data_IF_937565240689
#
_entry.id   IF_937565240689
#
_cell.length_a   1.000
_cell.length_b   1.000
_cell.length_c   1.000
_cell.angle_alpha   90.00
_cell.angle_beta   90.00
_cell.angle_gamma   90.00
#
_symmetry.space_group_name_H-M   'P 1'
#
loop_
_entity.id
_entity.type
_entity.pdbx_description
1 polymer ?
#
# COMPACT_ATOMS: atom_id res chain seq x y z
N UNK A 1 17.50 0.73 19.07
CA UNK A 1 17.72 0.13 17.40
C UNK A 1 17.04 1.22 16.74
N UNK A 2 16.73 1.63 15.55
CA UNK A 2 15.90 2.22 14.65
C UNK A 2 14.75 1.38 14.36
N UNK A 3 13.48 1.56 14.11
CA UNK A 3 12.50 0.64 13.25
C UNK A 3 13.41 0.45 11.75
N UNK A 4 13.15 -0.79 11.20
CA UNK A 4 13.36 -0.88 9.60
C UNK A 4 12.15 0.45 8.75
N UNK A 5 12.49 0.65 7.23
CA UNK A 5 11.71 1.80 6.95
C UNK A 5 10.40 0.67 6.33
N UNK A 6 10.71 -0.58 6.19
CA UNK A 6 8.96 -0.88 5.66
C UNK A 6 7.80 -0.75 7.44
N UNK A 7 8.48 -1.61 8.56
CA UNK A 7 7.89 -1.03 9.96
C UNK A 7 7.19 0.11 9.72
N UNK A 8 8.28 0.96 9.83
CA UNK A 8 7.62 2.23 9.87
C UNK A 8 6.63 2.89 8.89
N UNK A 9 6.42 2.83 7.92
CA UNK A 9 5.65 2.95 7.15
C UNK A 9 4.25 2.18 7.15
N UNK A 10 3.93 0.72 7.58
CA UNK A 10 3.15 0.16 8.11
C UNK A 10 2.69 0.54 9.35
N UNK A 11 3.38 1.00 10.54
CA UNK A 11 2.79 1.12 11.30
C UNK A 11 2.50 2.71 11.00
N UNK A 12 3.18 3.69 10.43
CA UNK A 12 2.03 4.98 9.94
C UNK A 12 0.72 4.68 9.33
N UNK A 13 0.38 4.13 8.05
CA UNK A 13 -0.85 3.54 8.15
C UNK A 13 -1.54 2.85 8.94
N UNK A 14 -1.55 2.29 9.91
CA UNK A 14 -2.15 1.66 11.01
C UNK A 14 -2.24 2.66 12.38
N UNK A 15 -1.55 3.68 12.41
CA UNK A 15 -1.71 5.03 13.08
C UNK A 15 -2.91 5.99 12.29
N UNK A 16 -3.17 6.07 10.62
CA UNK A 16 -3.95 6.17 9.78
C UNK A 16 -5.10 6.02 10.32
N UNK A 17 -5.04 4.30 9.73
CA UNK A 17 -6.24 3.98 9.26
C UNK A 17 -7.19 3.22 10.60
N UNK A 18 -6.39 2.61 11.53
CA UNK A 18 -6.98 2.17 12.54
C UNK A 18 -7.63 2.90 13.86
N UNK A 19 -9.44 2.97 13.07
CA UNK A 19 -10.08 3.97 14.03
C UNK A 19 -11.58 3.36 14.17
N UNK A 20 -11.99 2.94 15.17
CA UNK A 20 -13.60 2.55 15.58
C UNK A 20 -14.53 3.34 15.12
N UNK A 21 -15.42 3.10 14.02
CA UNK A 21 -16.30 3.18 13.41
C UNK A 21 -17.28 2.52 12.74
N UNK A 22 -18.59 2.79 13.27
CA UNK A 22 -19.57 1.92 12.50
C UNK A 22 -19.71 1.96 10.63
N UNK A 23 -19.26 0.39 10.31
CA UNK A 23 -19.11 0.31 8.94
C UNK A 23 -18.05 0.12 8.51
N UNK A 24 -16.58 0.71 9.13
CA UNK A 24 -15.53 0.61 9.30
C UNK A 24 -14.38 -0.57 9.75
N UNK A 25 -14.02 -1.38 9.35
CA UNK A 25 -13.21 -2.33 9.95
C UNK A 25 -11.56 -2.67 9.51
N UNK A 26 -10.88 -2.35 10.36
CA UNK A 26 -9.32 -2.20 10.26
C UNK A 26 -8.76 -3.22 10.73
N UNK A 27 -8.08 -3.98 9.92
CA UNK A 27 -7.19 -5.14 10.20
C UNK A 27 -5.62 -5.24 9.93
N UNK A 28 -4.75 -4.97 10.95
CA UNK A 28 -3.25 -5.92 10.51
C UNK A 28 -3.74 -7.04 10.24
N UNK A 29 -3.04 -7.94 9.11
CA UNK A 29 -2.64 -9.08 8.72
C UNK A 29 -1.44 -9.58 10.08
N UNK A 30 -1.21 -10.40 10.71
CA UNK A 30 -0.10 -10.25 11.85
C UNK A 30 0.96 -10.81 10.95
N UNK A 31 2.43 -10.96 11.25
CA UNK A 31 3.23 -11.68 10.30
C UNK A 31 3.60 -13.51 10.82
N UNK A 32 3.54 -13.91 9.43
CA UNK A 32 3.77 -15.55 9.58
C UNK A 32 4.92 -15.95 11.01
N UNK A 33 4.79 -16.39 11.79
CA UNK A 33 5.61 -17.03 12.68
C UNK A 33 6.27 -18.30 12.35
N UNK A 34 7.77 -18.17 12.83
CA UNK A 34 8.28 -19.68 11.78
C UNK A 34 7.82 -20.79 12.37
N UNK A 35 7.33 -22.01 11.66
CA UNK A 35 6.72 -22.89 12.11
C UNK A 35 5.05 -23.21 11.54
N UNK A 36 4.30 -22.18 10.61
CA UNK A 36 3.02 -22.67 9.93
C UNK A 36 3.98 -22.59 8.77
N UNK A 37 3.98 -23.59 8.43
CA UNK A 37 4.63 -23.94 6.88
C UNK A 37 3.37 -23.82 5.71
N UNK A 38 3.78 -22.93 4.84
CA UNK A 38 3.11 -22.82 3.36
C UNK A 38 2.28 -21.51 3.37
N UNK A 39 2.24 -21.24 5.24
CA UNK A 39 0.92 -19.88 5.19
C UNK A 39 2.01 -18.43 4.69
N UNK A 40 1.58 -18.12 3.61
CA UNK A 40 1.80 -16.53 3.34
C UNK A 40 1.09 -15.39 3.42
N UNK A 41 1.15 -14.76 3.80
CA UNK A 41 0.27 -13.33 4.14
C UNK A 41 -0.35 -12.81 2.60
N UNK A 42 -1.34 -12.51 2.20
CA UNK A 42 -1.59 -11.76 0.85
C UNK A 42 -1.40 -10.02 0.74
N UNK A 43 -1.46 -9.81 2.43
CA UNK A 43 -1.66 -7.99 2.52
C UNK A 43 -0.75 -7.93 3.79
N UNK A 44 -0.83 -6.67 4.31
CA UNK A 44 -0.42 -6.24 5.35
C UNK A 44 -1.46 -6.28 6.23
N UNK A 45 -2.72 -5.24 5.68
CA UNK A 45 -3.94 -5.26 6.23
C UNK A 45 -5.27 -4.77 5.41
N UNK A 46 -6.57 -5.68 6.03
CA UNK A 46 -7.45 -5.84 5.30
C UNK A 46 -8.48 -3.90 6.10
N UNK A 47 -8.64 -3.10 5.36
CA UNK A 47 -9.88 -2.10 5.75
C UNK A 47 -11.48 -2.44 4.80
N UNK A 48 -12.04 -2.98 5.40
CA UNK A 48 -13.68 -2.72 5.01
C UNK A 48 -14.33 -1.22 5.75
N UNK A 49 -14.67 -0.56 4.37
CA UNK A 49 -15.45 0.85 4.48
C UNK A 49 -16.82 0.20 3.60
N UNK A 50 -17.88 -0.31 4.03
CA UNK A 50 -19.26 -0.46 3.95
C UNK A 50 -19.68 0.51 2.61
N UNK A 51 -20.04 -0.41 1.30
CA UNK A 51 -20.08 -2.07 1.32
C UNK A 51 -18.41 -2.68 0.79
N UNK A 52 -17.20 -1.79 0.94
CA UNK A 52 -16.24 -2.44 0.04
C UNK A 52 -15.41 -2.72 0.97
N UNK A 53 -14.37 -3.92 0.72
CA UNK A 53 -13.54 -4.60 0.92
C UNK A 53 -12.10 -4.09 0.53
N UNK A 54 -10.82 -3.59 1.32
CA UNK A 54 -9.74 -3.19 0.57
C UNK A 54 -8.38 -3.94 1.26
N UNK A 55 -7.70 -4.66 0.40
CA UNK A 55 -6.50 -5.46 0.46
C UNK A 55 -5.24 -4.45 0.01
N UNK A 56 -4.80 -4.28 1.61
CA UNK A 56 -3.64 -3.16 1.56
C UNK A 56 -2.17 -3.77 1.58
N UNK A 57 -1.33 -3.93 0.68
CA UNK A 57 -0.10 -3.97 1.10
C UNK A 57 1.28 -3.01 0.89
N UNK A 58 1.97 -2.40 2.40
CA UNK A 58 2.79 -1.67 2.40
C UNK A 58 3.82 -1.58 1.48
N UNK A 59 4.44 -0.82 0.82
CA UNK A 59 5.73 -0.66 0.05
C UNK A 59 6.35 0.83 0.85
N UNK A 60 7.80 0.49 0.95
CA UNK A 60 8.40 1.70 1.46
C UNK A 60 9.80 1.64 0.52
N UNK A 61 10.15 2.80 0.02
CA UNK A 61 11.65 3.13 -0.51
C UNK A 61 12.21 4.31 -0.31
N UNK A 62 13.47 4.29 -0.13
CA UNK A 62 14.33 5.58 0.03
C UNK A 62 14.84 6.37 -1.51
N UNK A 63 14.34 5.42 -2.43
CA UNK A 63 14.89 5.50 -3.63
C UNK A 63 14.11 6.09 -4.37
N UNK A 64 14.36 7.22 -5.49
CA UNK A 64 13.33 7.48 -6.45
C UNK A 64 12.51 6.80 -7.22
N UNK A 65 12.88 5.75 -7.14
CA UNK A 65 12.01 4.46 -7.99
C UNK A 65 11.65 3.83 -6.90
N UNK A 66 10.10 3.02 -7.08
CA UNK A 66 9.34 1.72 -6.31
C UNK A 66 9.73 0.85 -7.77
N UNK A 67 10.46 -0.18 -7.39
CA UNK A 67 10.35 -1.55 -8.49
C UNK A 67 8.93 -2.50 -8.16
N UNK A 68 8.60 -2.65 -8.92
CA UNK A 68 7.49 -3.46 -9.02
C UNK A 68 7.99 -5.03 -8.58
N UNK A 69 9.08 -5.18 -8.31
CA UNK A 69 9.56 -6.37 -8.08
C UNK A 69 9.38 -6.90 -6.73
N UNK A 70 9.80 -5.44 -5.91
CA UNK A 70 9.16 -5.51 -4.40
C UNK A 70 7.92 -6.31 -3.60
N UNK A 71 6.83 -6.15 -4.61
CA UNK A 71 5.80 -7.00 -4.63
C UNK A 71 6.10 -8.48 -5.07
N UNK A 72 5.96 -9.24 -3.80
CA UNK A 72 6.12 -10.87 -4.62
C UNK A 72 5.31 -11.31 -4.94
N UNK A 73 5.98 -12.77 -5.88
CA UNK A 73 4.66 -12.93 -6.47
C UNK A 73 2.86 -13.61 -6.09
N UNK A 74 3.53 -13.94 -4.74
CA UNK A 74 2.16 -14.35 -4.00
C UNK A 74 1.52 -13.10 -3.78
N UNK A 75 1.82 -11.86 -3.24
CA UNK A 75 1.29 -10.92 -3.06
C UNK A 75 0.32 -10.31 -4.30
N UNK A 76 1.20 -9.98 -5.49
CA UNK A 76 1.03 -10.10 -6.51
C UNK A 76 -0.12 -10.66 -6.88
N UNK A 77 -0.50 -12.07 -7.02
CA UNK A 77 -1.18 -13.02 -7.27
C UNK A 77 -2.89 -12.99 -6.96
N UNK A 78 -2.15 -13.01 -5.69
CA UNK A 78 -3.47 -12.51 -4.65
C UNK A 78 -4.18 -11.15 -4.25
N UNK A 79 -3.28 -9.86 -4.54
CA UNK A 79 -4.47 -8.96 -4.64
C UNK A 79 -5.07 -9.02 -6.54
N UNK A 80 -4.14 -9.55 -7.14
CA UNK A 80 -5.31 -9.59 -8.04
C UNK A 80 -6.55 -10.42 -8.12
N UNK A 81 -6.63 -11.59 -7.63
CA UNK A 81 -7.07 -12.49 -7.41
C UNK A 81 -8.87 -11.32 -7.22
N UNK A 82 -8.30 -10.92 -5.56
CA UNK A 82 -8.83 -10.13 -4.67
C UNK A 82 -9.56 -8.65 -5.71
N UNK A 83 -8.96 -8.67 -6.36
CA UNK A 83 -9.04 -7.20 -7.29
C UNK A 83 -10.25 -7.54 -8.23
N UNK A 84 -10.61 -9.11 -8.68
CA UNK A 84 -11.56 -9.36 -9.49
C UNK A 84 -12.98 -9.70 -8.88
N UNK A 85 -12.79 -9.52 -7.45
CA UNK A 85 -14.65 -10.01 -7.01
C UNK A 85 -15.36 -8.07 -6.28
N UNK A 86 -15.97 -8.76 -6.74
CA UNK A 86 -17.37 -7.32 -6.75
C UNK A 86 -17.22 -6.95 -5.37
N UNK A 87 -16.40 -5.46 -4.93
CA UNK A 87 -16.30 -4.79 -3.89
C UNK A 87 -15.45 -5.30 -3.30
N UNK A 88 -14.16 -5.75 -4.13
CA UNK A 88 -12.98 -5.85 -3.20
C UNK A 88 -12.04 -5.30 -4.23
N UNK A 89 -11.26 -4.84 -3.92
CA UNK A 89 -9.85 -3.55 -4.00
C UNK A 89 -8.62 -4.26 -3.44
N UNK A 90 -7.67 -4.58 -4.37
CA UNK A 90 -6.41 -4.64 -4.42
C UNK A 90 -5.30 -3.65 -4.12
N UNK A 91 -4.65 -3.69 -2.88
CA UNK A 91 -4.11 -2.02 -3.44
C UNK A 91 -2.75 -1.69 -2.62
N UNK A 92 -1.81 -1.10 -3.17
CA UNK A 92 -0.57 -0.97 -2.83
C UNK A 92 -0.41 0.35 -2.31
N UNK A 93 -0.08 0.66 -0.84
CA UNK A 93 0.63 2.34 -0.72
C UNK A 93 2.08 2.06 -0.79
N UNK A 94 2.93 3.09 -1.36
CA UNK A 94 3.92 2.93 -1.77
C UNK A 94 4.37 4.52 -0.71
N UNK A 95 5.53 4.33 0.11
CA UNK A 95 5.89 5.52 0.31
C UNK A 95 7.12 6.04 -0.28
N UNK A 96 7.41 6.76 -0.62
CA UNK A 96 8.88 7.33 -1.18
C UNK A 96 9.25 8.20 0.13
N UNK A 97 10.33 7.89 1.15
CA UNK A 97 10.97 8.08 2.23
C UNK A 97 11.14 9.12 2.16
N UNK A 98 12.41 9.57 1.32
CA UNK A 98 13.23 10.40 0.72
C UNK A 98 12.32 11.65 0.83
N UNK A 99 11.40 11.50 -0.29
CA UNK A 99 10.33 12.81 -0.81
C UNK A 99 9.38 13.01 0.24
N UNK A 100 9.22 12.01 1.09
CA UNK A 100 8.07 12.44 1.90
C UNK A 100 6.91 12.25 1.88
N UNK A 101 6.70 11.42 0.52
CA UNK A 101 5.04 11.79 -0.42
C UNK A 101 4.71 9.75 -0.26
N UNK A 102 3.80 9.72 -0.35
CA UNK A 102 2.92 8.20 -0.34
C UNK A 102 1.43 8.32 -1.49
N UNK A 103 1.76 7.32 -1.82
CA UNK A 103 0.52 7.03 -3.02
C UNK A 103 -0.36 5.91 -2.61
N UNK A 104 -1.62 5.51 -3.25
CA UNK A 104 -2.26 4.58 -2.92
C UNK A 104 -2.29 4.10 -4.90
N UNK A 105 -2.33 2.79 -4.85
CA UNK A 105 -1.92 2.30 -6.06
C UNK A 105 -3.12 1.53 -6.51
N UNK A 106 -3.74 0.51 -7.64
CA UNK A 106 -4.69 -0.33 -7.47
C UNK A 106 -3.31 -1.01 -8.11
N UNK A 107 -3.78 -2.76 -8.10
CA UNK A 107 -2.82 -3.69 -8.07
C UNK A 107 -3.02 -4.07 -10.04
N UNK A 108 -4.27 -3.66 -10.54
CA UNK A 108 -4.61 -3.85 -11.47
C UNK A 108 -4.22 -2.60 -12.63
N UNK A 109 -3.45 -1.64 -11.86
CA UNK A 109 -3.44 -0.71 -12.55
C UNK A 109 -1.27 -1.18 -12.72
N UNK A 110 -0.50 -1.38 -11.72
CA UNK A 110 0.38 -2.17 -11.85
C UNK A 110 0.84 -3.01 -12.57
N UNK A 111 -0.66 -4.19 -12.77
CA UNK A 111 -0.76 -4.95 -13.56
C UNK A 111 -0.08 -4.60 -15.32
N UNK A 112 -1.35 -3.53 -15.22
CA UNK A 112 -1.22 -3.19 -16.59
C UNK A 112 0.49 -2.36 -16.92
N UNK A 113 1.05 -1.59 -16.44
CA UNK A 113 2.21 -0.99 -16.26
C UNK A 113 3.21 -2.10 -16.86
N UNK A 114 2.88 -3.11 -15.58
CA UNK A 114 4.24 -4.38 -15.95
C UNK A 114 3.74 -4.94 -17.58
N UNK A 115 2.74 -4.68 -18.06
CA UNK A 115 2.33 -5.34 -19.56
C UNK A 115 2.69 -4.65 -20.77
N UNK A 116 2.91 -3.29 -20.59
CA UNK A 116 3.30 -2.61 -21.18
C UNK A 116 5.20 -2.34 -21.39
N UNK A 117 5.25 -3.31 -20.42
CA UNK A 117 7.31 -3.30 -20.36
C UNK A 117 7.53 -2.58 -19.06
N UNK A 118 7.10 -2.07 -18.28
CA UNK A 118 6.94 -0.92 -17.29
C UNK A 118 7.56 -1.69 -16.16
N UNK A 119 8.69 -1.47 -15.79
CA UNK A 119 9.90 -2.16 -14.52
C UNK A 119 9.31 -1.47 -12.72
N UNK A 120 9.13 0.04 -13.06
CA UNK A 120 9.07 0.44 -11.87
C UNK A 120 7.88 1.65 -12.27
N UNK A 121 7.67 2.62 -11.00
CA UNK A 121 7.53 4.09 -11.35
C UNK A 121 8.36 5.09 -10.36
N UNK A 122 8.95 6.07 -11.21
CA UNK A 122 9.99 7.39 -10.93
C UNK A 122 8.81 8.06 -9.97
N UNK A 123 9.21 8.30 -8.97
CA UNK A 123 7.98 9.63 -8.15
C UNK A 123 8.72 10.78 -9.05
N UNK A 124 10.19 11.19 -9.44
CA UNK A 124 10.60 12.51 -10.32
C UNK A 124 9.72 12.71 -11.29
N UNK A 125 9.05 11.82 -12.27
CA UNK A 125 8.63 11.73 -13.13
C UNK A 125 7.20 11.18 -13.27
N UNK A 126 6.59 11.80 -11.91
CA UNK A 126 5.01 11.62 -11.48
C UNK A 126 4.20 12.33 -12.66
N UNK A 127 4.78 13.49 -13.42
CA UNK A 127 3.64 14.24 -14.58
C UNK A 127 3.74 13.17 -15.51
N UNK A 128 4.47 11.71 -16.29
CA UNK A 128 4.30 11.03 -17.26
C UNK A 128 3.46 9.74 -16.52
N UNK A 129 3.60 9.92 -15.51
CA UNK A 129 2.34 8.51 -14.96
C UNK A 129 1.14 8.63 -15.94
N UNK A 130 0.83 7.31 -16.56
CA UNK A 130 -0.16 7.13 -16.96
C UNK A 130 -1.85 6.23 -16.31
N UNK A 131 -1.08 5.81 -15.04
CA UNK A 131 -2.25 5.33 -14.33
C UNK A 131 -2.93 5.98 -13.43
N UNK A 132 -3.89 6.17 -13.46
CA UNK A 132 -4.60 6.60 -11.25
C UNK A 132 -4.05 6.59 -10.67
N UNK A 133 -4.16 7.79 -9.53
CA UNK A 133 -3.53 7.43 -8.35
C UNK A 133 -4.23 8.42 -7.12
N UNK A 134 -4.02 8.14 -6.00
CA UNK A 134 -4.08 8.94 -5.29
C UNK A 134 -3.22 9.11 -4.24
N UNK A 135 -2.49 10.30 -4.25
CA UNK A 135 -1.79 11.17 -3.29
C UNK A 135 -2.15 11.21 -1.76
N UNK A 136 -1.23 10.60 -0.66
CA UNK A 136 -2.15 10.49 0.89
C UNK A 136 -1.70 11.85 0.96
N UNK A 137 -2.59 12.72 2.02
CA UNK A 137 -1.74 14.04 2.14
C UNK A 137 -1.42 13.97 3.48
N UNK A 138 0.18 14.26 3.87
CA UNK A 138 1.16 13.94 4.65
C UNK A 138 1.16 15.30 5.13
N UNK A 139 1.70 15.10 6.82
CA UNK A 139 2.25 16.21 7.82
C UNK A 139 3.36 15.72 8.18
N UNK A 140 4.84 16.75 8.08
CA UNK A 140 6.11 16.24 8.85
C UNK A 140 5.50 15.95 10.49
N UNK A 141 6.67 14.99 10.75
CA UNK A 141 6.71 14.61 12.08
C UNK A 141 8.07 15.08 12.45
N UNK A 142 8.45 15.17 13.89
CA UNK A 142 9.08 16.08 14.84
C UNK A 142 10.10 14.60 14.80
N UNK A 143 9.66 13.74 15.36
CA UNK A 143 10.57 12.44 15.55
C UNK A 143 10.41 11.08 14.80
N UNK A 144 9.34 11.57 13.71
CA UNK A 144 9.33 10.49 12.29
C UNK A 144 9.24 10.60 11.11
N UNK A 145 9.21 10.37 10.07
CA UNK A 145 9.20 10.36 8.78
C UNK A 145 8.20 11.48 8.06
N UNK A 146 7.25 10.71 8.73
CA UNK A 146 5.53 12.08 8.39
C UNK A 146 4.41 11.21 9.51
N UNK A 147 3.67 12.02 8.89
CA UNK A 147 2.07 11.49 9.43
C UNK A 147 0.91 11.91 8.53
N UNK A 148 0.31 10.29 8.36
CA UNK A 148 -0.85 10.53 7.47
C UNK A 148 -2.04 11.64 8.02
N UNK A 149 -2.41 12.10 6.82
CA UNK A 149 -3.91 13.34 7.09
C UNK A 149 -4.65 13.14 6.01
N UNK A 150 -6.20 13.59 6.10
CA UNK A 150 -7.07 13.27 5.66
C UNK A 150 -7.75 12.11 5.63
N UNK A 151 -8.87 11.96 4.52
CA UNK A 151 -9.43 10.47 4.58
C UNK A 151 -9.31 9.99 3.61
N UNK A 152 -9.18 8.25 3.58
CA UNK A 152 -8.88 7.38 3.16
C UNK A 152 -9.65 7.26 1.92
N UNK A 153 -9.39 7.00 0.55
CA UNK A 153 -9.97 7.39 -0.59
C UNK A 153 -9.48 6.41 -1.55
N UNK A 154 -10.40 5.74 -2.39
CA UNK A 154 -10.18 5.45 -3.63
C UNK A 154 -10.93 5.59 -4.93
N UNK A 155 -11.17 7.01 -5.51
CA UNK A 155 -11.95 7.25 -5.79
C UNK A 155 -11.15 8.35 -7.03
N UNK A 156 -10.62 7.09 -7.52
CA UNK A 156 -9.64 7.92 -8.64
C UNK A 156 -9.72 6.85 -9.16
#
# INVERSE_FOLDING_TARGET
MSEDLGKKAERKLKEWLDRPDDGYDFNRIPDQLSGQWGSKNICDFTLYIEPYNHYIESKATIHDRFDFSMITDFQYESLMKKSKIKGCYGLVVVLFATYQRAFILKIQDIDKLIHEGNKSLNITKIAKWTIPYKEIETIPSRKQLLDYTGEWSIDF
#
